data_IF_565480075377
#
_entry.id   IF_565480075377
#
_cell.length_a   1.000
_cell.length_b   1.000
_cell.length_c   1.000
_cell.angle_alpha   90.00
_cell.angle_beta   90.00
_cell.angle_gamma   90.00
#
_symmetry.space_group_name_H-M   'P 1'
#
loop_
_entity.id
_entity.type
_entity.pdbx_description
1 polymer ?
#
# COMPACT_ATOMS: atom_id res chain seq x y z
N UNK A 1 14.17 -6.06 12.91
CA UNK A 1 12.38 -5.99 12.52
C UNK A 1 12.60 -6.57 11.02
N UNK A 2 11.83 -7.50 10.74
CA UNK A 2 11.66 -8.24 9.79
C UNK A 2 10.75 -7.14 8.93
N UNK A 3 9.98 -6.26 9.11
CA UNK A 3 9.31 -5.46 8.35
C UNK A 3 10.33 -4.79 7.37
N UNK A 4 11.47 -4.14 8.21
CA UNK A 4 12.30 -3.09 7.74
C UNK A 4 13.34 -4.19 6.66
N UNK A 5 13.74 -5.50 7.15
CA UNK A 5 14.50 -6.32 6.11
C UNK A 5 13.76 -6.48 5.12
N UNK A 6 12.13 -6.70 4.90
CA UNK A 6 11.75 -6.58 3.81
C UNK A 6 11.85 -5.45 2.84
N UNK A 7 11.15 -4.29 3.74
CA UNK A 7 11.39 -2.84 2.74
C UNK A 7 12.67 -2.52 1.95
N UNK A 8 13.51 -2.76 2.64
CA UNK A 8 15.37 -2.65 2.20
C UNK A 8 15.29 -3.70 1.01
N UNK A 9 14.86 -4.71 0.67
CA UNK A 9 14.72 -6.05 -0.49
C UNK A 9 13.43 -5.78 -1.25
N UNK A 10 12.31 -4.77 -1.00
CA UNK A 10 11.43 -4.35 -1.93
C UNK A 10 12.63 -2.92 -2.71
N UNK A 11 13.37 -2.29 -2.14
CA UNK A 11 14.05 -1.08 -3.02
C UNK A 11 15.38 -1.65 -3.56
N UNK A 12 15.91 -2.46 -3.52
CA UNK A 12 16.71 -3.47 -4.19
C UNK A 12 16.15 -4.12 -5.69
N UNK A 13 14.77 -4.30 -5.02
CA UNK A 13 14.30 -5.32 -6.48
C UNK A 13 13.79 -4.18 -7.57
N UNK A 14 13.17 -2.78 -6.88
CA UNK A 14 12.67 -1.86 -7.66
C UNK A 14 13.78 -0.64 -8.71
N UNK A 15 15.16 -1.39 -7.88
CA UNK A 15 16.38 -0.52 -8.30
C UNK A 15 17.09 -1.31 -9.18
N UNK A 16 16.28 -2.56 -9.44
CA UNK A 16 17.06 -3.49 -10.60
C UNK A 16 17.20 -2.59 -12.35
N UNK A 17 18.29 -3.02 -12.68
CA UNK A 17 18.16 -2.72 -14.20
C UNK A 17 18.44 -0.95 -13.97
N UNK A 18 19.00 -0.78 -12.94
CA UNK A 18 19.45 0.89 -13.31
C UNK A 18 18.26 1.81 -13.18
N UNK A 19 17.14 1.37 -12.76
CA UNK A 19 15.83 2.11 -13.15
C UNK A 19 15.24 1.86 -11.86
N UNK A 20 14.25 3.04 -11.22
CA UNK A 20 13.32 2.86 -10.32
C UNK A 20 11.82 2.67 -11.04
N UNK A 21 10.85 1.75 -10.27
CA UNK A 21 9.91 1.77 -11.03
C UNK A 21 8.91 2.64 -10.94
N UNK A 22 8.18 3.26 -11.91
CA UNK A 22 7.17 4.34 -11.59
C UNK A 22 6.02 4.63 -10.70
N UNK A 23 6.00 5.45 -10.02
CA UNK A 23 4.96 5.59 -9.01
C UNK A 23 3.18 5.41 -9.67
N UNK A 24 2.90 4.43 -8.42
CA UNK A 24 1.22 4.73 -8.88
C UNK A 24 0.74 5.47 -9.75
N UNK A 25 0.82 6.71 -8.85
CA UNK A 25 0.09 8.24 -10.04
C UNK A 25 0.03 8.31 -11.24
N UNK A 26 1.70 7.80 -11.86
CA UNK A 26 1.95 8.06 -12.69
C UNK A 26 2.24 6.71 -13.81
N UNK A 27 1.80 5.90 -13.53
CA UNK A 27 2.02 4.39 -14.07
C UNK A 27 0.86 3.53 -13.82
N UNK A 28 -0.83 4.25 -14.34
CA UNK A 28 -2.12 3.19 -13.58
C UNK A 28 -1.97 1.77 -14.15
N UNK A 29 -1.86 0.65 -13.33
CA UNK A 29 -1.88 -0.42 -13.82
C UNK A 29 -2.99 -0.93 -14.64
N UNK A 30 -2.73 -2.24 -15.65
CA UNK A 30 -3.13 -2.40 -16.50
C UNK A 30 -4.83 -2.81 -15.85
N UNK A 31 -4.63 -3.72 -14.80
CA UNK A 31 -5.52 -4.99 -14.25
C UNK A 31 -6.00 -4.09 -13.00
N UNK A 32 -6.47 -2.86 -13.09
CA UNK A 32 -6.76 -2.25 -11.45
C UNK A 32 -7.15 -3.04 -10.67
N UNK A 33 -8.07 -3.48 -10.74
CA UNK A 33 -8.73 -5.12 -9.66
C UNK A 33 -7.95 -5.89 -9.04
N UNK A 34 -6.91 -6.11 -9.67
CA UNK A 34 -5.98 -7.37 -9.46
C UNK A 34 -4.79 -6.54 -8.52
N UNK A 35 -4.51 -4.74 -8.96
CA UNK A 35 -3.60 -4.15 -7.72
C UNK A 35 -4.04 -3.75 -7.39
N UNK A 36 -5.47 -3.75 -7.17
CA UNK A 36 -5.70 -2.81 -5.33
C UNK A 36 -6.18 -4.14 -5.16
N UNK A 37 -6.27 -5.24 -5.21
CA UNK A 37 -6.33 -6.49 -4.27
C UNK A 37 -5.37 -7.04 -3.64
N UNK A 38 -4.16 -6.33 -5.08
CA UNK A 38 -2.76 -6.78 -4.16
C UNK A 38 -2.24 -5.67 -2.91
N UNK A 39 -2.73 -4.06 -2.74
CA UNK A 39 -2.44 -3.61 -2.34
C UNK A 39 -3.31 -3.60 -0.48
N UNK A 40 -4.57 -4.39 -0.92
CA UNK A 40 -4.88 -4.38 0.29
C UNK A 40 -4.64 -5.69 1.08
N UNK A 41 -4.01 -6.88 0.41
CA UNK A 41 -3.28 -7.90 0.79
C UNK A 41 -2.34 -7.25 1.62
N UNK A 42 -1.16 -6.77 0.96
CA UNK A 42 -0.06 -5.91 1.53
C UNK A 42 -0.29 -5.35 2.83
N UNK A 43 -1.78 -4.40 2.80
CA UNK A 43 -1.92 -3.27 4.09
C UNK A 43 -2.51 -4.90 5.16
N UNK A 44 -2.84 -5.43 4.97
CA UNK A 44 -3.23 -6.48 5.82
C UNK A 44 -2.28 -7.52 5.74
N UNK A 45 -1.16 -7.75 5.40
CA UNK A 45 -0.15 -8.63 6.11
C UNK A 45 0.79 -7.59 6.93
N UNK A 46 0.75 -6.07 6.39
CA UNK A 46 1.41 -4.78 8.26
C UNK A 46 0.70 -5.08 9.00
N UNK A 47 -0.80 -4.91 8.81
CA UNK A 47 -1.76 -4.94 9.91
C UNK A 47 -1.94 -6.53 10.73
N UNK A 48 -1.15 -7.59 10.46
CA UNK A 48 -1.12 -8.72 11.01
C UNK A 48 0.36 -9.06 11.08
N UNK A 49 1.27 -8.07 11.15
CA UNK A 49 2.64 -7.76 11.66
C UNK A 49 2.82 -6.81 13.17
N UNK A 50 1.75 -5.93 13.24
CA UNK A 50 1.29 -5.41 13.84
C UNK A 50 1.36 -4.09 13.35
N UNK A 51 1.67 -3.32 12.27
CA UNK A 51 2.16 -2.27 11.62
C UNK A 51 0.95 -1.38 10.71
N UNK A 52 1.16 0.08 10.63
CA UNK A 52 0.15 0.76 9.78
C UNK A 52 1.21 1.69 9.16
N UNK A 53 1.10 1.71 7.68
CA UNK A 53 2.05 2.83 6.97
C UNK A 53 1.46 3.87 7.51
N UNK A 54 0.22 4.71 7.74
CA UNK A 54 0.39 5.83 8.37
C UNK A 54 0.35 7.01 7.25
N UNK A 55 0.50 6.79 6.08
CA UNK A 55 0.85 7.89 5.02
C UNK A 55 1.25 6.90 3.84
N UNK A 56 -0.21 6.04 3.68
CA UNK A 56 -0.16 5.48 2.33
C UNK A 56 -1.00 6.48 1.02
N UNK A 57 -0.27 6.29 -0.39
CA UNK A 57 -1.02 7.67 -1.23
C UNK A 57 -0.33 6.22 -2.51
N UNK A 58 -1.13 7.05 -3.69
CA UNK A 58 -0.31 6.69 -4.84
C UNK A 58 1.36 7.20 -5.19
N UNK A 59 0.91 8.30 -4.36
CA UNK A 59 2.93 8.88 -4.41
C UNK A 59 3.96 7.82 -3.44
N UNK A 60 3.11 6.96 -2.81
CA UNK A 60 3.99 5.84 -1.59
C UNK A 60 4.05 4.61 -2.11
N UNK A 61 3.41 4.00 -3.39
CA UNK A 61 3.07 3.08 -4.42
C UNK A 61 3.99 3.11 -5.34
N UNK A 62 4.96 2.13 -5.40
CA UNK A 62 5.05 1.68 -6.98
C UNK A 62 4.49 0.92 -7.73
N UNK A 63 4.41 1.02 -9.15
CA UNK A 63 4.26 -0.23 -10.15
C UNK A 63 5.39 -0.45 -10.63
N UNK A 64 5.62 -1.65 -10.03
CA UNK A 64 6.88 -3.01 -10.63
C UNK A 64 6.10 -3.95 -11.37
N UNK A 65 5.86 -3.64 -12.55
CA UNK A 65 5.19 -4.89 -13.42
C UNK A 65 4.05 -5.27 -12.85
N UNK A 66 2.75 -4.48 -12.60
CA UNK A 66 2.22 -4.84 -12.12
C UNK A 66 1.72 -5.13 -10.81
N UNK A 67 2.65 -5.17 -10.14
CA UNK A 67 3.16 -5.08 -8.66
C UNK A 67 2.77 -4.28 -7.69
N UNK A 68 2.13 -4.24 -6.71
CA UNK A 68 2.39 -2.70 -5.88
C UNK A 68 3.82 -3.22 -5.28
N UNK A 69 4.78 -1.86 -4.83
CA UNK A 69 5.46 -1.75 -3.72
C UNK A 69 5.43 -0.35 -2.84
N UNK A 70 5.07 -0.73 -1.95
CA UNK A 70 5.30 0.48 -0.71
C UNK A 70 6.36 0.65 -0.34
N UNK A 71 6.56 2.53 -0.23
CA UNK A 71 8.02 3.10 -0.47
C UNK A 71 7.39 4.14 0.93
N UNK A 72 8.81 4.60 1.86
CA UNK A 72 8.45 5.50 2.48
C UNK A 72 7.91 5.17 4.04
N UNK A 73 8.17 4.06 4.31
CA UNK A 73 7.80 3.86 6.00
C UNK A 73 7.84 5.00 7.01
N UNK A 74 9.16 5.28 6.86
CA UNK A 74 9.28 6.81 7.51
C UNK A 74 8.19 7.27 8.68
N UNK A 75 6.93 7.11 8.31
CA UNK A 75 5.77 7.39 9.57
C UNK A 75 5.08 6.15 9.72
N UNK A 76 5.73 5.46 9.46
CA UNK A 76 4.69 4.11 10.19
C UNK A 76 4.44 3.86 11.40
N UNK A 77 3.69 3.09 11.39
CA UNK A 77 3.14 2.98 13.08
C UNK A 77 2.59 1.71 14.07
N UNK A 78 3.39 1.56 15.04
CA UNK A 78 2.83 0.04 15.43
C UNK A 78 1.32 0.21 16.06
N UNK A 79 0.38 -0.58 16.00
CA UNK A 79 -1.04 -0.92 16.07
C UNK A 79 -1.44 -0.40 17.53
N UNK A 80 -0.39 -0.17 18.82
CA UNK A 80 -0.69 0.01 20.16
C UNK A 80 -0.85 1.28 20.03
N UNK A 81 -0.58 1.91 18.94
CA UNK A 81 -0.83 3.62 19.22
C UNK A 81 -2.11 3.97 18.88
N UNK A 82 -2.39 4.65 19.63
CA UNK A 82 -3.29 5.17 20.22
C UNK A 82 -4.41 5.53 18.65
N UNK A 83 -3.76 6.07 17.75
CA UNK A 83 -4.49 6.87 16.71
C UNK A 83 -4.00 5.79 15.68
N UNK A 84 -3.44 4.20 15.69
CA UNK A 84 -2.89 3.99 14.40
C UNK A 84 -4.43 3.56 13.94
N UNK A 85 -5.71 2.80 14.12
CA UNK A 85 -6.66 2.60 13.17
C UNK A 85 -7.30 4.06 12.46
N UNK A 86 -7.09 5.15 13.16
CA UNK A 86 -7.24 6.27 12.39
C UNK A 86 -6.25 6.07 11.02
N UNK A 87 -5.12 6.10 11.18
CA UNK A 87 -4.31 5.77 10.14
C UNK A 87 -4.65 5.36 9.45
N UNK A 88 -4.98 4.03 9.99
CA UNK A 88 -5.21 2.72 8.81
C UNK A 88 -6.75 2.91 7.70
N UNK A 89 -7.42 4.00 8.24
CA UNK A 89 -8.16 3.90 7.59
C UNK A 89 -8.52 5.40 6.63
N UNK A 90 -7.61 6.08 7.00
CA UNK A 90 -6.60 7.25 6.20
C UNK A 90 -6.44 6.90 4.77
N UNK A 91 -5.24 5.51 5.34
CA UNK A 91 -4.81 4.95 4.11
C UNK A 91 -5.71 4.20 3.43
N UNK A 92 -6.34 3.36 3.65
CA UNK A 92 -7.52 2.62 2.75
C UNK A 92 -8.25 3.59 1.89
N UNK A 93 -8.84 5.34 2.88
CA UNK A 93 -9.57 5.78 2.37
C UNK A 93 -9.10 7.18 1.03
N UNK A 94 -7.39 6.83 1.06
CA UNK A 94 -6.63 7.39 0.27
C UNK A 94 -6.51 6.66 -1.06
N UNK A 95 -6.55 5.29 -0.83
CA UNK A 95 -6.03 4.26 -2.04
C UNK A 95 -7.77 3.90 -2.69
N UNK A 96 -9.03 3.91 -2.08
CA UNK A 96 -10.23 3.56 -2.83
C UNK A 96 -10.60 4.93 -2.92
N UNK A 97 -9.70 6.35 -2.56
CA UNK A 97 -10.22 7.56 -3.57
C UNK A 97 -9.44 7.56 -4.83
N UNK A 98 -8.38 7.04 -4.94
CA UNK A 98 -7.23 6.87 -6.22
C UNK A 98 -7.65 6.33 -7.28
N UNK A 99 -8.18 5.18 -6.75
CA UNK A 99 -8.79 3.97 -8.05
C UNK A 99 -10.46 4.32 -8.21
N UNK A 100 -11.00 4.97 -6.92
CA UNK A 100 -12.15 5.30 -7.87
C UNK A 100 -12.10 6.34 -8.94
N UNK A 101 -11.55 7.20 -8.74
CA UNK A 101 -10.56 8.10 -9.68
C UNK A 101 -10.53 7.64 -11.66
N UNK A 102 -9.68 6.76 -11.38
CA UNK A 102 -9.42 6.05 -12.47
C UNK A 102 -10.47 4.47 -12.93
N UNK A 103 -11.58 5.00 -12.31
CA UNK A 103 -12.66 4.17 -12.82
C UNK A 103 -13.00 2.84 -12.02
N UNK A 104 -12.09 2.30 -11.15
CA UNK A 104 -12.56 1.14 -10.34
C UNK A 104 -13.35 1.40 -9.36
N UNK A 105 -13.96 0.66 -9.54
CA UNK A 105 -15.62 0.70 -8.12
C UNK A 105 -15.23 -0.31 -6.94
N UNK A 106 -14.62 0.40 -5.97
CA UNK A 106 -14.06 -0.18 -4.37
C UNK A 106 -15.01 0.74 -3.06
N UNK A 107 -14.78 -0.10 -2.09
CA UNK A 107 -15.18 0.20 -0.90
C UNK A 107 -14.69 0.07 0.01
N UNK A 108 -14.18 1.51 0.79
CA UNK A 108 -13.74 1.15 1.85
C UNK A 108 -14.00 0.18 2.92
N UNK A 109 -15.09 0.50 3.53
CA UNK A 109 -15.52 -0.48 4.25
C UNK A 109 -15.59 -1.99 3.85
N UNK A 110 -15.49 -2.40 2.52
CA UNK A 110 -15.08 -4.08 2.69
C UNK A 110 -13.82 -4.41 2.24
N UNK A 111 -12.66 -2.90 1.99
CA UNK A 111 -11.03 -3.37 2.22
C UNK A 111 -11.16 -3.12 3.83
N UNK A 112 -11.81 -2.55 4.66
CA UNK A 112 -10.95 -2.90 5.93
C UNK A 112 -11.45 -3.92 6.36
N UNK A 113 -12.54 -4.36 5.87
CA UNK A 113 -12.95 -6.29 6.54
C UNK A 113 -12.19 -6.95 6.59
N UNK A 114 -11.48 -6.93 5.26
CA UNK A 114 -10.37 -7.72 4.37
C UNK A 114 -9.37 -7.83 5.48
N UNK A 115 -8.95 -6.52 5.72
CA UNK A 115 -7.36 -6.24 5.96
C UNK A 115 -7.80 -6.77 7.92
N UNK A 116 -8.97 -6.70 8.67
CA UNK A 116 -8.88 -7.23 10.07
C UNK A 116 -9.52 -8.48 9.61
N UNK A 117 -9.78 -9.04 8.86
CA UNK A 117 -10.00 -10.48 8.86
C UNK A 117 -9.01 -11.21 9.16
#
# INVERSE_FOLDING_TARGET
>A
PITFSNNILVLEFVGRNGSIAPKLKDSIPKNKKQFFDKIIDSIRKLYKAGLVHADLSAFNILNFEEAPVFIDMSQGTVLKHPRAEEFLERDVRNICNFFKKVGLKVSEKSALRKIKK
#
